data_IF_151944698476
#
_entry.id   IF_151944698476
#
_cell.length_a   1.000
_cell.length_b   1.000
_cell.length_c   1.000
_cell.angle_alpha   90.00
_cell.angle_beta   90.00
_cell.angle_gamma   90.00
#
_symmetry.space_group_name_H-M   'P 1'
#
loop_
_entity.id
_entity.type
_entity.pdbx_description
1 polymer ?
#
# COMPACT_ATOMS: atom_id res chain seq x y z
N UNK A 1 -0.36 -38.92 2.36
CA UNK A 1 -0.20 -39.32 0.99
C UNK A 1 -1.42 -39.71 0.65
N UNK A 2 -1.94 -38.84 -0.57
CA UNK A 2 -3.75 -38.44 -1.26
C UNK A 2 -3.87 -39.55 -1.75
N UNK A 3 -5.33 -40.37 -2.09
CA UNK A 3 -5.69 -41.62 -2.42
C UNK A 3 -5.52 -41.42 -4.48
N UNK A 4 -4.30 -42.06 -4.61
CA UNK A 4 -3.92 -42.23 -5.74
C UNK A 4 -5.17 -42.20 -7.05
N UNK A 5 -6.16 -42.70 -7.11
CA UNK A 5 -7.12 -42.90 -7.85
C UNK A 5 -8.05 -41.22 -8.01
N UNK A 6 -8.42 -40.75 -6.85
CA UNK A 6 -8.83 -39.31 -6.51
C UNK A 6 -7.88 -38.54 -7.28
N UNK A 7 -6.47 -38.06 -6.48
CA UNK A 7 -5.77 -36.92 -7.16
C UNK A 7 -5.22 -37.44 -8.64
N UNK A 8 -4.92 -38.67 -9.22
CA UNK A 8 -4.99 -39.03 -10.79
C UNK A 8 -6.16 -38.39 -11.70
N UNK A 9 -7.18 -38.54 -11.02
CA UNK A 9 -8.34 -38.45 -11.82
C UNK A 9 -8.64 -36.96 -11.97
N UNK A 10 -8.92 -36.68 -10.69
CA UNK A 10 -8.76 -34.72 -10.92
C UNK A 10 -7.37 -34.04 -11.17
N UNK A 11 -6.23 -34.64 -11.50
CA UNK A 11 -5.37 -33.75 -12.11
C UNK A 11 -5.67 -33.95 -13.88
N UNK A 12 -6.50 -34.96 -13.91
CA UNK A 12 -6.05 -35.56 -15.47
C UNK A 12 -7.57 -34.42 -16.16
N UNK A 13 -8.87 -34.49 -14.97
CA UNK A 13 -9.72 -33.50 -15.37
C UNK A 13 -9.20 -31.76 -15.33
N UNK A 14 -8.40 -31.74 -14.77
CA UNK A 14 -7.66 -30.04 -14.95
C UNK A 14 -6.72 -29.78 -16.12
N UNK A 15 -5.41 -31.03 -16.33
CA UNK A 15 -5.49 -30.60 -17.79
C UNK A 15 -6.13 -30.74 -18.49
N UNK A 16 -7.60 -31.45 -19.01
CA UNK A 16 -8.06 -31.55 -19.77
C UNK A 16 -8.83 -29.90 -19.68
N UNK A 17 -9.39 -29.08 -18.75
CA UNK A 17 -9.53 -28.15 -18.84
C UNK A 17 -8.71 -26.87 -19.36
N UNK A 18 -7.66 -27.05 -18.93
CA UNK A 18 -6.58 -25.95 -19.36
C UNK A 18 -6.21 -26.21 -20.81
N UNK A 19 -5.97 -27.79 -21.52
CA UNK A 19 -5.65 -28.00 -22.85
C UNK A 19 -6.92 -27.69 -23.78
N UNK A 20 -7.82 -27.72 -23.71
CA UNK A 20 -9.35 -27.24 -24.16
C UNK A 20 -9.47 -25.77 -24.10
N UNK A 21 -8.83 -25.29 -23.38
CA UNK A 21 -9.15 -23.79 -23.17
C UNK A 21 -8.21 -23.28 -23.97
N UNK A 22 -6.64 -23.45 -24.11
CA UNK A 22 -5.61 -23.37 -24.85
C UNK A 22 -5.78 -23.79 -26.45
N UNK A 23 -6.60 -24.58 -26.73
CA UNK A 23 -7.69 -25.01 -28.16
C UNK A 23 -8.43 -24.09 -28.36
N UNK A 24 -8.79 -23.58 -27.70
CA UNK A 24 -10.03 -22.48 -28.23
C UNK A 24 -9.76 -21.26 -28.06
N UNK A 25 -8.54 -20.91 -27.46
CA UNK A 25 -7.69 -19.59 -27.99
C UNK A 25 -7.39 -18.71 -29.19
N UNK A 26 -7.60 -20.10 -30.29
CA UNK A 26 -7.74 -20.14 -31.53
C UNK A 26 -8.73 -19.77 -32.11
N UNK A 27 -10.16 -19.86 -31.42
CA UNK A 27 -11.08 -19.48 -32.47
C UNK A 27 -11.58 -17.62 -32.01
N UNK A 28 -12.03 -17.18 -33.35
CA UNK A 28 -12.24 -15.96 -33.49
C UNK A 28 -12.99 -14.73 -32.46
N UNK A 29 -14.52 -15.75 -32.40
CA UNK A 29 -14.96 -14.82 -31.75
C UNK A 29 -15.37 -15.16 -29.98
N UNK A 30 -15.33 -14.00 -29.56
CA UNK A 30 -15.17 -13.80 -28.54
C UNK A 30 -16.29 -14.69 -26.86
N UNK A 31 -17.45 -14.35 -27.38
CA UNK A 31 -18.15 -14.77 -26.82
C UNK A 31 -18.48 -16.30 -26.64
N UNK A 32 -18.33 -16.52 -27.92
CA UNK A 32 -17.98 -18.23 -27.59
C UNK A 32 -17.05 -19.37 -27.04
N UNK A 33 -15.95 -18.21 -26.34
CA UNK A 33 -14.82 -18.35 -25.56
C UNK A 33 -15.03 -18.38 -24.44
N UNK A 34 -15.79 -17.32 -24.02
CA UNK A 34 -16.37 -17.23 -22.41
C UNK A 34 -17.17 -18.75 -21.97
N UNK A 35 -18.21 -18.81 -23.13
CA UNK A 35 -19.82 -19.71 -22.40
C UNK A 35 -19.16 -21.27 -23.20
N UNK A 36 -17.76 -21.58 -23.84
CA UNK A 36 -17.08 -22.34 -23.38
C UNK A 36 -15.89 -22.66 -22.45
N UNK A 37 -15.67 -21.88 -21.82
CA UNK A 37 -14.76 -21.90 -20.84
C UNK A 37 -15.36 -21.66 -19.56
N UNK A 38 -16.46 -21.28 -19.08
CA UNK A 38 -17.67 -21.43 -18.40
C UNK A 38 -18.32 -22.78 -18.16
N UNK A 39 -18.87 -23.51 -19.16
CA UNK A 39 -19.25 -24.94 -19.94
C UNK A 39 -18.31 -25.75 -19.11
N UNK A 40 -17.10 -25.32 -19.03
CA UNK A 40 -15.97 -26.08 -19.03
C UNK A 40 -15.40 -26.38 -17.39
N UNK A 41 -15.24 -25.76 -17.26
CA UNK A 41 -15.23 -25.49 -15.35
C UNK A 41 -16.19 -25.77 -14.84
N UNK A 42 -17.55 -25.43 -15.30
CA UNK A 42 -18.56 -26.52 -15.05
C UNK A 42 -18.93 -27.94 -14.95
N UNK A 43 -18.26 -28.73 -16.11
CA UNK A 43 -18.52 -30.08 -16.53
C UNK A 43 -17.54 -30.00 -15.35
N UNK A 44 -16.50 -30.09 -14.88
CA UNK A 44 -15.82 -30.50 -13.63
C UNK A 44 -16.27 -30.76 -12.42
N UNK A 45 -16.84 -29.17 -11.71
CA UNK A 45 -17.77 -29.68 -10.97
C UNK A 45 -18.71 -30.23 -10.40
N UNK A 46 -19.71 -30.38 -11.73
CA UNK A 46 -20.61 -31.42 -12.15
C UNK A 46 -20.60 -33.33 -11.75
N UNK A 47 -19.13 -33.42 -11.77
CA UNK A 47 -18.61 -34.70 -11.66
C UNK A 47 -18.44 -34.63 -9.68
N UNK A 48 -18.19 -33.73 -8.88
CA UNK A 48 -17.79 -33.89 -7.75
C UNK A 48 -18.29 -32.93 -6.53
N UNK A 49 -19.68 -32.97 -7.57
CA UNK A 49 -20.48 -31.92 -6.44
C UNK A 49 -21.28 -32.76 -5.01
N UNK A 50 -21.39 -32.30 -4.24
CA UNK A 50 -22.52 -33.41 -3.31
C UNK A 50 -23.79 -33.53 -3.50
N UNK A 51 -24.54 -34.60 -2.75
CA UNK A 51 -26.11 -34.90 -3.45
C UNK A 51 -26.57 -33.47 -2.90
N UNK A 52 -28.02 -32.95 -3.45
CA UNK A 52 -27.92 -31.77 -3.19
C UNK A 52 -27.77 -30.07 -3.60
N UNK A 53 -26.41 -30.80 -4.33
CA UNK A 53 -25.69 -28.98 -5.08
C UNK A 53 -25.44 -29.22 -6.72
N UNK A 54 -26.20 -28.33 -7.10
CA UNK A 54 -26.27 -28.47 -8.77
C UNK A 54 -25.57 -26.92 -9.06
N UNK A 55 -25.35 -27.22 -10.59
CA UNK A 55 -24.97 -25.72 -11.58
C UNK A 55 -26.01 -25.40 -12.07
N UNK A 56 -25.92 -23.71 -12.32
CA UNK A 56 -26.50 -23.15 -13.08
C UNK A 56 -25.93 -21.87 -13.72
N UNK A 57 -26.62 -21.05 -14.49
CA UNK A 57 -25.94 -20.14 -14.98
C UNK A 57 -27.43 -18.88 -15.39
N UNK A 58 -27.09 -17.42 -15.12
CA UNK A 58 -28.31 -16.52 -15.63
C UNK A 58 -28.68 -15.37 -14.11
N UNK A 59 -30.02 -15.27 -13.75
CA UNK A 59 -30.04 -14.34 -13.18
C UNK A 59 -30.25 -15.25 -10.90
N UNK A 60 -29.67 -14.01 -10.75
CA UNK A 60 -30.07 -14.01 -8.97
C UNK A 60 -30.89 -13.50 -8.33
N UNK A 61 -31.92 -13.83 -8.02
CA UNK A 61 -33.42 -13.22 -7.60
C UNK A 61 -33.63 -13.11 -6.42
N UNK A 62 -34.79 -11.78 -5.73
CA UNK A 62 -34.93 -12.42 -4.33
C UNK A 62 -36.45 -11.90 -4.68
N UNK A 63 -36.89 -12.37 -3.33
CA UNK A 63 -38.40 -12.55 -2.95
C UNK A 63 -38.96 -10.86 -3.00
N UNK A 64 -38.39 -9.82 -3.26
CA UNK A 64 -39.00 -8.26 -3.56
C UNK A 64 -39.46 -8.22 -5.08
N UNK A 65 -38.69 -8.93 -5.74
CA UNK A 65 -38.86 -8.94 -7.44
C UNK A 65 -37.47 -8.24 -7.56
N UNK A 66 -36.04 -7.89 -7.23
CA UNK A 66 -35.22 -7.78 -7.28
C UNK A 66 -34.48 -8.43 -7.96
N UNK A 67 -33.03 -8.27 -9.16
CA UNK A 67 -32.80 -9.02 -9.47
C UNK A 67 -31.26 -8.79 -10.45
N UNK A 68 -30.45 -9.50 -10.20
CA UNK A 68 -28.77 -9.50 -10.49
C UNK A 68 -28.51 -9.70 -12.09
N UNK A 69 -27.56 -9.14 -12.74
CA UNK A 69 -27.05 -9.34 -13.83
C UNK A 69 -26.69 -10.95 -14.33
N UNK A 70 -26.93 -11.35 -15.36
CA UNK A 70 -26.40 -12.44 -15.38
C UNK A 70 -25.25 -12.99 -14.83
N UNK A 71 -25.04 -14.34 -14.45
CA UNK A 71 -23.60 -14.47 -14.00
C UNK A 71 -23.40 -15.66 -14.75
N UNK A 72 -22.12 -15.78 -15.21
CA UNK A 72 -21.26 -16.99 -15.91
C UNK A 72 -21.61 -18.59 -15.50
N UNK A 73 -21.54 -18.31 -13.84
CA UNK A 73 -21.47 -19.91 -13.66
C UNK A 73 -22.27 -19.67 -11.59
N UNK A 74 -23.09 -20.35 -10.67
CA UNK A 74 -23.31 -20.25 -9.90
C UNK A 74 -23.72 -22.33 -9.55
N UNK A 75 -23.27 -22.22 -8.32
CA UNK A 75 -23.64 -23.37 -7.21
C UNK A 75 -24.73 -23.11 -6.42
N UNK A 76 -25.96 -23.28 -6.65
CA UNK A 76 -27.26 -23.90 -5.61
C UNK A 76 -27.54 -25.18 -5.12
N UNK A 77 -28.19 -25.12 -3.77
CA UNK A 77 -28.82 -26.38 -3.36
C UNK A 77 -30.31 -26.72 -3.87
N UNK A 78 -30.26 -27.14 -4.72
CA UNK A 78 -31.84 -27.44 -5.15
C UNK A 78 -32.75 -27.99 -3.99
N UNK A 79 -32.44 -28.64 -2.77
CA UNK A 79 -32.95 -29.44 -1.64
C UNK A 79 -33.32 -27.77 -0.78
N UNK A 80 -33.10 -26.77 -1.08
CA UNK A 80 -33.80 -25.88 -0.29
C UNK A 80 -34.51 -25.03 -1.00
N UNK A 81 -34.41 -24.81 -1.99
CA UNK A 81 -35.29 -24.09 -3.14
C UNK A 81 -35.21 -24.44 -4.39
N UNK A 82 -36.07 -24.55 -5.13
CA UNK A 82 -35.92 -24.81 -6.67
C UNK A 82 -35.71 -23.27 -7.65
N UNK A 83 -35.01 -23.61 -8.47
CA UNK A 83 -34.90 -22.98 -9.45
C UNK A 83 -35.76 -22.55 -10.41
N UNK A 84 -36.56 -21.68 -11.08
CA UNK A 84 -36.98 -21.81 -12.51
C UNK A 84 -35.94 -21.70 -13.75
N UNK A 85 -36.00 -22.67 -14.30
CA UNK A 85 -35.33 -23.16 -15.10
C UNK A 85 -35.71 -22.83 -16.77
N UNK A 86 -35.04 -22.06 -17.54
CA UNK A 86 -35.45 -22.16 -18.55
C UNK A 86 -35.05 -22.81 -19.84
N UNK A 87 -33.23 -23.49 -19.50
CA UNK A 87 -33.13 -24.53 -20.37
C UNK A 87 -32.89 -25.56 -19.46
N UNK A 88 -31.44 -26.51 -19.54
CA UNK A 88 -30.68 -27.32 -18.79
C UNK A 88 -30.47 -27.41 -17.23
N UNK A 89 -29.51 -25.91 -17.57
CA UNK A 89 -28.99 -25.59 -16.46
C UNK A 89 -28.87 -23.70 -16.88
N UNK A 90 -29.81 -23.53 -17.41
CA UNK A 90 -29.95 -21.99 -17.01
C UNK A 90 -31.75 -21.24 -16.30
N UNK A 91 -31.63 -20.74 -15.94
CA UNK A 91 -32.69 -20.18 -15.35
C UNK A 91 -32.64 -18.88 -14.14
N UNK A 92 -33.35 -18.65 -13.57
CA UNK A 92 -33.93 -17.79 -12.28
C UNK A 92 -33.37 -18.19 -11.08
N UNK A 93 -32.70 -18.11 -10.05
CA UNK A 93 -32.11 -18.95 -9.07
C UNK A 93 -32.32 -17.86 -7.68
N UNK A 94 -33.40 -18.53 -6.45
CA UNK A 94 -33.97 -17.34 -5.54
C UNK A 94 -32.47 -17.38 -4.92
N UNK A 95 -32.32 -16.35 -4.36
CA UNK A 95 -30.70 -16.05 -3.52
C UNK A 95 -30.18 -16.92 -2.21
N UNK A 96 -31.26 -17.14 -1.62
CA UNK A 96 -31.24 -18.12 -0.41
C UNK A 96 -30.39 -19.33 -0.68
N UNK A 97 -30.99 -19.86 -2.06
CA UNK A 97 -29.93 -21.35 -2.58
C UNK A 97 -29.32 -21.42 -2.80
N UNK A 98 -28.36 -19.66 -3.59
CA UNK A 98 -27.37 -19.89 -3.95
C UNK A 98 -25.93 -20.17 -2.90
N UNK A 99 -25.06 -20.78 -3.31
CA UNK A 99 -23.86 -20.79 -2.50
C UNK A 99 -22.42 -20.55 -2.41
N UNK A 100 -22.44 -20.66 -4.18
CA UNK A 100 -21.30 -19.74 -4.80
C UNK A 100 -21.76 -19.31 -6.10
N UNK A 101 -21.19 -17.85 -6.48
CA UNK A 101 -21.45 -17.54 -7.70
C UNK A 101 -20.06 -17.21 -8.43
N UNK A 102 -20.03 -17.72 -9.53
CA UNK A 102 -18.91 -17.62 -9.90
C UNK A 102 -18.82 -16.25 -11.34
N UNK A 103 -17.49 -15.45 -11.66
CA UNK A 103 -17.08 -14.33 -12.34
C UNK A 103 -15.76 -15.26 -13.40
N UNK A 104 -16.06 -15.81 -14.48
CA UNK A 104 -15.29 -16.60 -14.91
C UNK A 104 -14.24 -16.17 -16.11
N UNK A 105 -13.28 -15.38 -16.19
CA UNK A 105 -12.53 -14.44 -17.23
C UNK A 105 -11.27 -15.55 -18.13
N UNK A 106 -11.35 -14.78 -19.47
CA UNK A 106 -10.33 -15.75 -20.14
C UNK A 106 -8.95 -14.81 -19.70
N UNK A 107 -8.74 -13.82 -19.72
CA UNK A 107 -7.69 -13.13 -18.82
C UNK A 107 -8.13 -11.83 -17.67
N UNK A 108 -7.15 -12.24 -16.69
CA UNK A 108 -7.63 -11.38 -15.51
C UNK A 108 -6.86 -9.92 -16.06
N UNK A 109 -7.75 -8.88 -15.60
CA UNK A 109 -6.90 -7.69 -15.84
C UNK A 109 -7.64 -6.44 -15.02
N UNK A 110 -7.12 -5.17 -15.06
CA UNK A 110 -7.87 -4.08 -14.21
C UNK A 110 -9.62 -3.88 -14.36
N UNK A 111 -9.76 -3.80 -15.12
CA UNK A 111 -11.24 -3.92 -16.09
C UNK A 111 -12.06 -4.59 -15.30
N UNK A 112 -11.77 -5.80 -15.75
CA UNK A 112 -12.35 -7.48 -15.71
C UNK A 112 -13.14 -7.20 -13.77
N UNK A 113 -11.36 -6.96 -12.78
CA UNK A 113 -11.60 -7.13 -11.40
C UNK A 113 -12.81 -6.13 -10.75
N UNK A 114 -12.50 -4.79 -11.91
CA UNK A 114 -13.50 -3.79 -11.20
C UNK A 114 -14.84 -4.10 -12.25
N UNK A 115 -15.31 -4.63 -12.85
CA UNK A 115 -16.62 -5.46 -13.15
C UNK A 115 -17.41 -6.29 -12.56
N UNK A 116 -16.80 -7.10 -11.96
CA UNK A 116 -16.48 -8.48 -11.41
C UNK A 116 -17.26 -7.17 -9.53
N UNK A 117 -16.53 -6.63 -9.27
CA UNK A 117 -16.63 -6.38 -7.72
C UNK A 117 -17.91 -5.40 -8.35
N UNK A 118 -18.03 -4.73 -9.40
CA UNK A 118 -20.02 -4.48 -9.66
C UNK A 118 -20.80 -5.24 -9.59
N UNK A 119 -20.74 -6.21 -10.58
CA UNK A 119 -21.54 -7.33 -10.23
C UNK A 119 -22.28 -8.12 -9.15
N UNK A 120 -20.80 -8.25 -8.33
CA UNK A 120 -20.71 -8.81 -7.08
C UNK A 120 -21.50 -7.92 -6.37
N UNK A 121 -21.26 -6.90 -6.31
CA UNK A 121 -22.50 -5.94 -5.21
C UNK A 121 -23.37 -5.76 -5.47
N UNK A 122 -23.91 -5.72 -6.97
CA UNK A 122 -25.14 -5.94 -6.93
C UNK A 122 -26.17 -7.08 -6.33
N UNK A 123 -25.31 -8.24 -6.54
CA UNK A 123 -26.26 -9.18 -5.46
C UNK A 123 -25.79 -9.63 -4.21
N UNK A 124 -24.81 -8.66 -3.71
CA UNK A 124 -24.59 -8.61 -2.38
C UNK A 124 -25.72 -7.88 -1.56
N UNK A 125 -26.43 -6.76 -2.47
CA UNK A 125 -28.06 -5.73 -2.18
C UNK A 125 -29.00 -6.44 -2.36
N UNK A 126 -29.04 -7.70 -3.25
CA UNK A 126 -30.72 -8.54 -2.71
C UNK A 126 -30.86 -9.02 -1.57
N UNK A 127 -32.01 -9.16 -1.14
CA UNK A 127 -33.05 -9.63 0.28
C UNK A 127 -33.05 -11.04 0.28
N UNK A 128 -32.86 -11.55 1.76
CA UNK A 128 -33.12 -12.63 2.03
C UNK A 128 -34.33 -12.76 3.09
N UNK A 129 -34.98 -14.14 2.83
CA UNK A 129 -36.22 -13.86 3.31
C UNK A 129 -36.28 -15.34 3.74
N UNK A 130 -36.42 -15.51 5.35
CA UNK A 130 -36.51 -14.47 6.16
C UNK A 130 -34.87 -13.78 6.04
N UNK A 131 -35.26 -12.67 6.94
CA UNK A 131 -34.05 -11.77 6.87
C UNK A 131 -32.54 -11.69 7.88
N UNK A 132 -31.58 -13.49 7.20
CA UNK A 132 -31.06 -14.16 8.01
C UNK A 132 -29.83 -13.91 7.28
N UNK A 133 -29.12 -12.88 7.31
CA UNK A 133 -27.87 -12.55 6.34
C UNK A 133 -26.52 -13.41 6.61
N UNK A 134 -26.61 -14.89 7.19
CA UNK A 134 -25.78 -16.09 7.48
C UNK A 134 -25.51 -16.70 6.38
N UNK A 135 -25.56 -16.77 5.31
CA UNK A 135 -25.33 -17.09 4.04
C UNK A 135 -25.23 -16.76 2.99
N UNK A 136 -24.70 -15.41 2.66
CA UNK A 136 -24.46 -14.89 1.25
C UNK A 136 -23.29 -15.78 0.10
N UNK A 137 -23.76 -15.60 -0.65
CA UNK A 137 -23.36 -16.78 -1.79
C UNK A 137 -21.99 -16.15 -2.14
N UNK A 138 -20.71 -17.30 -1.75
CA UNK A 138 -19.75 -16.90 -1.61
C UNK A 138 -19.36 -16.35 -3.28
N UNK A 139 -18.83 -14.87 -3.12
CA UNK A 139 -17.98 -14.85 -4.50
C UNK A 139 -16.70 -15.19 -5.20
N UNK A 140 -17.03 -15.63 -6.61
CA UNK A 140 -15.72 -16.32 -6.98
C UNK A 140 -15.34 -15.65 -8.30
N UNK A 141 -13.97 -14.88 -8.07
CA UNK A 141 -13.51 -14.81 -9.70
C UNK A 141 -12.34 -15.75 -10.11
N UNK A 142 -12.52 -16.15 -11.17
CA UNK A 142 -11.61 -17.25 -11.53
C UNK A 142 -11.66 -16.47 -12.72
N UNK A 143 -10.02 -16.94 -13.53
CA UNK A 143 -9.02 -16.76 -14.88
C UNK A 143 -8.15 -17.54 -15.09
N UNK A 144 -8.52 -17.59 -16.72
CA UNK A 144 -7.74 -18.86 -17.10
C UNK A 144 -6.32 -18.21 -17.51
N UNK A 145 -5.99 -17.45 -17.75
CA UNK A 145 -4.71 -15.62 -17.48
C UNK A 145 -4.77 -14.56 -16.84
N UNK A 146 -3.49 -14.39 -16.88
CA UNK A 146 -3.68 -13.03 -16.62
C UNK A 146 -2.35 -12.15 -17.54
N UNK A 147 -2.70 -10.44 -17.17
CA UNK A 147 -1.83 -9.47 -18.22
C UNK A 147 -0.39 -8.96 -17.25
N UNK A 148 -0.75 -9.23 -15.82
CA UNK A 148 -0.15 -9.15 -14.52
C UNK A 148 1.45 -10.27 -14.50
N UNK A 149 2.46 -9.54 -14.71
CA UNK A 149 4.03 -10.45 -14.92
C UNK A 149 4.23 -10.87 -13.26
N UNK A 150 4.80 -9.04 -12.47
CA UNK A 150 5.34 -9.07 -11.41
C UNK A 150 4.48 -8.92 -10.36
N UNK A 151 3.18 -8.25 -10.11
CA UNK A 151 2.07 -8.21 -9.16
C UNK A 151 1.40 -8.92 -8.87
N UNK A 152 1.21 -9.27 -7.27
CA UNK A 152 0.32 -9.96 -7.10
C UNK A 152 -1.18 -9.89 -7.18
N UNK A 153 -1.85 -10.48 -8.14
CA UNK A 153 -3.86 -10.67 -8.55
C UNK A 153 -4.25 -10.04 -7.22
N UNK A 154 -3.91 -10.65 -5.95
CA UNK A 154 -4.80 -10.03 -4.74
C UNK A 154 -4.44 -8.55 -4.54
N UNK A 155 -3.29 -8.00 -4.14
CA UNK A 155 -3.12 -6.61 -4.38
C UNK A 155 -3.48 -5.82 -4.98
N UNK A 156 -3.67 -6.06 -6.45
CA UNK A 156 -4.18 -5.70 -7.80
C UNK A 156 -5.54 -5.27 -7.34
N UNK A 157 -6.35 -6.73 -6.38
CA UNK A 157 -7.70 -6.63 -6.42
C UNK A 157 -7.81 -5.79 -5.18
N UNK A 158 -7.03 -5.57 -4.11
CA UNK A 158 -7.14 -4.42 -2.80
C UNK A 158 -7.05 -3.20 -3.30
N UNK A 159 -6.76 -2.41 -4.73
CA UNK A 159 -6.17 -1.78 -5.30
C UNK A 159 -8.04 -0.87 -5.51
N UNK A 160 -8.99 -1.80 -5.82
CA UNK A 160 -10.47 -1.65 -6.07
C UNK A 160 -11.30 -1.81 -5.55
N UNK A 161 -11.14 -2.44 -4.73
CA UNK A 161 -12.16 -2.83 -3.26
C UNK A 161 -11.79 -1.89 -2.32
N UNK A 162 -12.69 -0.91 -2.04
CA UNK A 162 -12.77 -0.33 -0.68
C UNK A 162 -12.98 -0.69 0.27
N UNK A 163 -13.88 -2.11 0.86
CA UNK A 163 -13.65 -3.08 1.94
C UNK A 163 -13.30 -4.38 2.05
N UNK A 164 -11.77 -4.54 1.02
CA UNK A 164 -11.33 -5.58 0.83
C UNK A 164 -10.56 -6.26 2.43
N UNK A 165 -10.01 -5.14 3.29
CA UNK A 165 -9.80 -5.33 4.61
C UNK A 165 -10.75 -5.91 5.65
N UNK A 166 -12.11 -5.72 5.57
CA UNK A 166 -13.50 -5.69 6.19
C UNK A 166 -14.81 -6.13 5.77
N UNK A 167 -14.81 -6.71 4.88
CA UNK A 167 -16.15 -7.43 3.98
C UNK A 167 -15.49 -7.58 2.71
N UNK A 168 -14.91 -7.78 1.93
CA UNK A 168 -14.22 -8.39 0.65
C UNK A 168 -15.88 -8.88 -0.16
N UNK A 169 -15.56 -8.13 -1.26
CA UNK A 169 -16.41 -8.22 -2.24
C UNK A 169 -16.32 -9.57 -3.21
N UNK A 170 -15.16 -10.04 -3.26
CA UNK A 170 -14.82 -11.10 -3.87
C UNK A 170 -14.31 -11.94 -2.62
N UNK A 171 -14.76 -13.34 -2.38
CA UNK A 171 -14.04 -14.07 -1.23
C UNK A 171 -13.16 -14.93 -1.68
N UNK A 172 -13.00 -15.23 -3.02
CA UNK A 172 -12.33 -16.41 -3.87
C UNK A 172 -11.94 -15.96 -5.13
N UNK A 173 -10.49 -16.17 -5.29
CA UNK A 173 -9.71 -16.11 -6.51
C UNK A 173 -9.07 -16.85 -6.93
N UNK A 174 -9.32 -17.59 -7.97
CA UNK A 174 -8.22 -18.39 -8.43
C UNK A 174 -7.58 -18.13 -9.90
N UNK A 175 -6.77 -17.90 -10.32
CA UNK A 175 -5.78 -17.90 -11.50
C UNK A 175 -5.08 -18.97 -11.86
N UNK A 176 -5.51 -19.37 -12.95
CA UNK A 176 -4.19 -20.53 -13.67
C UNK A 176 -2.90 -20.16 -13.71
N UNK A 177 -1.95 -20.89 -13.67
CA UNK A 177 -0.47 -20.48 -13.13
C UNK A 177 -0.02 -19.40 -12.69
N UNK A 178 -0.91 -19.00 -11.09
CA UNK A 178 -0.49 -17.91 -10.63
C UNK A 178 -1.10 -18.16 -9.21
N UNK A 179 -1.91 -18.83 -8.82
CA UNK A 179 -2.67 -19.45 -7.54
C UNK A 179 -3.91 -19.29 -7.33
N UNK A 180 -4.09 -19.64 -5.76
CA UNK A 180 -5.54 -19.64 -5.46
C UNK A 180 -5.30 -19.28 -4.23
N UNK A 181 -6.51 -17.98 -3.88
CA UNK A 181 -6.86 -17.30 -2.59
C UNK A 181 -8.09 -17.58 -2.22
N UNK A 182 -8.48 -17.52 -1.19
CA UNK A 182 -9.42 -17.28 -0.40
C UNK A 182 -9.45 -16.40 0.92
N UNK A 183 -10.65 -15.89 1.31
CA UNK A 183 -10.72 -15.64 2.90
C UNK A 183 -11.57 -16.05 3.35
N UNK A 184 -11.65 -16.03 5.08
CA UNK A 184 -11.58 -16.37 6.08
C UNK A 184 -12.02 -15.18 6.93
N UNK A 185 -12.99 -15.60 7.66
CA UNK A 185 -13.49 -14.66 9.29
C UNK A 185 -12.32 -15.50 10.19
N UNK A 186 -11.88 -14.89 10.84
CA UNK A 186 -11.13 -14.99 12.16
C UNK A 186 -12.26 -15.64 13.37
N UNK A 187 -11.96 -16.80 14.04
CA UNK A 187 -12.44 -17.05 15.10
C UNK A 187 -13.93 -16.70 15.92
N UNK A 188 -13.18 -15.00 16.04
CA UNK A 188 -14.01 -13.85 16.78
C UNK A 188 -14.90 -12.60 15.79
N UNK A 189 -14.93 -13.60 14.71
CA UNK A 189 -15.34 -12.71 13.15
C UNK A 189 -15.23 -11.38 13.06
N UNK A 190 -14.22 -10.45 13.67
CA UNK A 190 -14.03 -9.25 13.22
C UNK A 190 -12.87 -9.05 12.56
N UNK A 191 -11.98 -10.34 12.04
CA UNK A 191 -10.90 -10.41 11.24
C UNK A 191 -11.11 -10.78 9.79
N UNK A 192 -10.39 -10.70 8.64
CA UNK A 192 -10.55 -11.24 7.54
C UNK A 192 -9.02 -11.63 7.14
N UNK A 193 -8.87 -13.02 6.84
CA UNK A 193 -7.74 -13.42 6.78
C UNK A 193 -7.62 -13.77 5.20
N UNK A 194 -6.47 -13.59 4.75
CA UNK A 194 -6.37 -14.10 3.13
C UNK A 194 -5.46 -15.06 3.47
N UNK A 195 -5.69 -16.59 2.86
CA UNK A 195 -4.79 -17.73 2.19
C UNK A 195 -4.52 -17.57 1.07
N UNK A 196 -3.08 -18.06 0.90
CA UNK A 196 -2.60 -17.81 -0.81
C UNK A 196 -2.00 -19.48 -0.78
N UNK A 197 -2.39 -20.34 -1.92
CA UNK A 197 -1.86 -21.04 -2.27
C UNK A 197 -1.30 -21.04 -3.48
N UNK A 198 -0.14 -20.78 -4.02
CA UNK A 198 1.18 -20.47 -5.08
C UNK A 198 0.80 -21.56 -5.97
N UNK A 199 0.84 -21.63 -7.05
CA UNK A 199 0.63 -22.28 -8.88
C UNK A 199 1.93 -23.21 -8.77
N UNK A 200 1.79 -24.26 -8.87
CA UNK A 200 2.84 -25.31 -9.03
C UNK A 200 2.52 -26.09 -10.08
N UNK A 201 3.49 -27.27 -10.52
CA UNK A 201 3.21 -27.88 -11.45
C UNK A 201 1.81 -28.90 -11.75
N UNK A 202 1.52 -28.90 -12.88
CA UNK A 202 0.20 -29.23 -12.82
C UNK A 202 -1.11 -28.74 -12.58
N UNK A 203 -0.84 -27.12 -12.34
CA UNK A 203 -1.57 -26.24 -11.99
C UNK A 203 -2.65 -26.84 -10.84
N UNK A 204 -1.84 -27.41 -9.88
CA UNK A 204 -2.25 -27.87 -8.57
C UNK A 204 -3.07 -26.26 -7.80
N UNK A 205 -3.25 -25.49 -8.04
CA UNK A 205 -4.05 -24.27 -7.52
C UNK A 205 -5.32 -24.70 -7.80
N UNK A 206 -5.63 -25.62 -8.91
CA UNK A 206 -7.20 -25.35 -9.51
C UNK A 206 -7.64 -26.74 -8.41
N UNK A 207 -7.13 -27.76 -8.26
CA UNK A 207 -7.21 -28.79 -7.75
C UNK A 207 -7.66 -28.83 -6.04
N UNK A 208 -6.73 -27.66 -5.47
CA UNK A 208 -6.76 -26.93 -3.99
C UNK A 208 -8.26 -26.14 -4.23
N UNK A 209 -8.55 -25.55 -5.24
CA UNK A 209 -9.68 -24.50 -5.36
C UNK A 209 -11.39 -25.35 -5.47
N UNK A 210 -10.87 -26.54 -6.28
CA UNK A 210 -12.20 -27.22 -6.39
C UNK A 210 -12.33 -27.85 -4.89
N UNK A 211 -11.61 -28.98 -4.58
CA UNK A 211 -11.21 -29.29 -3.04
C UNK A 211 -11.81 -27.98 -1.98
N UNK A 212 -11.39 -27.56 -1.96
CA UNK A 212 -11.64 -26.22 -1.06
C UNK A 212 -13.35 -26.05 -0.80
N UNK A 213 -13.95 -25.46 -1.97
CA UNK A 213 -15.51 -25.39 -2.65
C UNK A 213 -16.34 -26.82 -1.82
N UNK A 214 -16.13 -27.87 -2.64
CA UNK A 214 -15.98 -29.50 -2.31
C UNK A 214 -16.12 -29.56 -0.73
N UNK A 215 -15.68 -29.62 0.06
CA UNK A 215 -15.23 -29.20 1.11
C UNK A 215 -16.17 -28.49 2.27
N UNK A 216 -16.53 -27.06 1.42
CA UNK A 216 -17.19 -26.31 2.31
C UNK A 216 -18.67 -26.58 2.30
N UNK A 217 -19.18 -27.23 0.75
CA UNK A 217 -20.34 -27.89 0.44
C UNK A 217 -20.85 -28.57 1.46
N UNK A 218 -20.20 -29.61 1.19
CA UNK A 218 -20.57 -30.81 2.57
C UNK A 218 -20.19 -30.62 3.88
N UNK A 219 -20.01 -29.26 4.21
CA UNK A 219 -19.49 -29.27 5.25
C UNK A 219 -18.54 -29.96 6.11
N UNK A 220 -18.02 -30.75 5.33
CA UNK A 220 -16.87 -32.06 6.41
C UNK A 220 -15.63 -32.08 4.96
N UNK A 221 -14.61 -31.16 5.92
CA UNK A 221 -13.35 -31.25 4.97
C UNK A 221 -12.36 -32.49 4.71
N UNK A 222 -13.28 -33.38 4.65
CA UNK A 222 -12.80 -35.01 4.11
C UNK A 222 -12.28 -34.99 2.71
N UNK A 223 -12.80 -34.65 1.90
CA UNK A 223 -12.76 -34.63 0.21
C UNK A 223 -11.08 -34.18 -0.24
N UNK A 224 -10.68 -33.41 0.42
CA UNK A 224 -9.53 -32.82 0.36
C UNK A 224 -8.21 -33.78 0.93
N UNK A 225 -8.66 -34.26 1.72
CA UNK A 225 -7.54 -35.86 2.17
C UNK A 225 -7.42 -36.86 1.20
N UNK A 226 -8.85 -37.20 0.20
CA UNK A 226 -8.59 -37.90 -0.83
C UNK A 226 -7.87 -37.32 -2.32
N UNK A 227 -7.76 -36.07 -2.27
CA UNK A 227 -7.21 -35.39 -3.30
C UNK A 227 -5.86 -34.62 -3.60
N UNK A 228 -5.90 -33.89 -2.53
CA UNK A 228 -4.27 -33.50 -1.95
C UNK A 228 -3.25 -33.92 -0.87
N UNK A 229 -1.75 -33.54 -1.45
CA UNK A 229 -1.16 -34.67 -0.18
C UNK A 229 -0.81 -33.76 0.64
N UNK A 230 -0.66 -34.69 1.51
CA UNK A 230 -0.09 -34.17 3.25
C UNK A 230 1.07 -33.33 3.20
N UNK A 231 1.98 -33.27 2.22
CA UNK A 231 3.30 -32.27 2.42
C UNK A 231 2.56 -31.04 1.51
N UNK A 232 2.29 -30.68 0.78
CA UNK A 232 1.85 -29.70 -0.08
C UNK A 232 0.47 -29.12 1.15
N UNK A 233 0.04 -30.04 1.98
CA UNK A 233 -1.08 -29.18 3.14
C UNK A 233 -0.78 -28.45 3.88
N UNK A 234 1.05 -28.91 3.74
CA UNK A 234 1.97 -28.18 4.68
C UNK A 234 2.54 -26.82 4.21
N UNK A 235 2.51 -26.92 2.65
CA UNK A 235 2.59 -25.52 2.24
C UNK A 235 1.97 -24.62 1.98
N UNK A 236 0.05 -24.91 2.50
CA UNK A 236 -0.79 -24.30 2.42
C UNK A 236 -0.30 -22.89 3.24
N UNK A 237 0.96 -22.09 2.67
CA UNK A 237 0.88 -20.81 3.45
C UNK A 237 -0.69 -20.05 3.72
N UNK A 238 -1.11 -19.74 4.66
CA UNK A 238 -1.97 -18.42 5.18
C UNK A 238 -0.85 -17.27 4.68
N UNK A 239 -1.23 -16.09 4.16
CA UNK A 239 -0.79 -15.09 4.07
C UNK A 239 0.31 -14.53 5.14
N UNK A 240 0.62 -15.28 6.08
CA UNK A 240 1.13 -15.49 7.31
C UNK A 240 2.59 -15.88 7.61
N UNK A 241 2.91 -17.02 6.99
CA UNK A 241 3.93 -18.07 7.71
C UNK A 241 5.63 -17.63 6.79
N UNK A 242 5.40 -17.52 5.26
CA UNK A 242 7.00 -16.42 5.06
C UNK A 242 6.79 -14.90 5.63
N UNK A 243 5.79 -14.26 6.03
CA UNK A 243 5.50 -12.94 6.44
C UNK A 243 5.43 -12.90 8.02
N UNK A 244 6.32 -13.39 8.71
CA UNK A 244 6.31 -13.53 10.38
C UNK A 244 6.44 -12.10 10.57
N UNK A 245 7.60 -11.44 9.76
CA UNK A 245 8.23 -10.28 10.16
C UNK A 245 7.16 -8.58 9.74
N UNK A 246 6.37 -9.31 8.64
CA UNK A 246 5.16 -8.27 8.06
C UNK A 246 3.91 -8.29 8.65
N UNK A 247 3.43 -9.12 9.26
CA UNK A 247 1.73 -9.14 9.73
C UNK A 247 1.88 -7.87 11.21
N UNK A 248 3.00 -7.65 11.77
CA UNK A 248 3.14 -6.69 12.52
C UNK A 248 2.22 -5.41 11.72
N UNK A 249 2.87 -5.51 10.72
CA UNK A 249 3.03 -4.02 9.89
C UNK A 249 1.54 -3.92 9.58
N UNK A 250 0.71 -5.10 8.85
CA UNK A 250 -0.60 -5.03 8.39
C UNK A 250 -1.52 -5.14 8.96
N UNK A 251 -1.84 -5.24 10.16
CA UNK A 251 -2.94 -5.16 11.16
C UNK A 251 -2.89 -3.70 11.54
N UNK A 252 -1.76 -3.17 12.10
CA UNK A 252 -1.57 -1.73 12.13
C UNK A 252 -1.83 -0.47 11.31
N UNK A 253 -1.70 -0.85 10.37
CA UNK A 253 -2.19 -0.01 8.80
C UNK A 253 -3.72 -0.17 8.62
N UNK A 254 -4.27 -1.46 9.21
CA UNK A 254 -5.69 -1.14 8.88
C UNK A 254 -6.38 -0.63 10.23
N UNK A 255 -6.10 -0.20 11.13
CA UNK A 255 -6.82 0.28 12.05
C UNK A 255 -6.18 1.66 11.85
N UNK A 256 -5.34 1.98 11.18
CA UNK A 256 -4.70 3.83 11.17
C UNK A 256 -6.20 4.10 10.51
N UNK A 257 -5.85 3.15 9.22
CA UNK A 257 -6.98 3.85 8.40
C UNK A 257 -8.22 4.44 8.79
N UNK A 258 -9.11 3.29 9.64
CA UNK A 258 -10.53 3.38 9.92
C UNK A 258 -10.39 4.16 11.03
N UNK A 259 -8.68 4.42 11.95
CA UNK A 259 -9.27 6.00 12.71
C UNK A 259 -8.97 6.59 12.37
N UNK A 260 -8.20 7.06 11.45
CA UNK A 260 -8.70 8.63 10.48
C UNK A 260 -9.59 8.74 10.07
N UNK A 261 -10.34 7.75 9.01
CA UNK A 261 -12.05 7.80 8.41
C UNK A 261 -12.53 7.75 9.36
N UNK A 262 -12.53 7.20 10.81
CA UNK A 262 -13.84 8.30 11.74
C UNK A 262 -13.10 9.66 11.86
N UNK A 263 -11.98 9.98 12.12
CA UNK A 263 -11.59 11.61 12.62
C UNK A 263 -11.91 12.22 11.29
N UNK A 264 -11.93 11.93 10.03
CA UNK A 264 -12.04 12.60 9.05
C UNK A 264 -13.67 13.32 8.83
N UNK A 265 -14.29 12.02 9.25
CA UNK A 265 -15.93 12.62 9.41
C UNK A 265 -16.41 12.70 10.82
N UNK A 266 -15.64 13.47 11.35
CA UNK A 266 -15.76 14.00 12.73
C UNK A 266 -16.32 13.08 14.44
N UNK A 267 -16.25 12.00 13.98
CA UNK A 267 -16.63 10.90 14.85
C UNK A 267 -15.28 10.28 15.74
N UNK A 268 -14.95 11.97 16.78
CA UNK A 268 -13.33 11.57 17.42
C UNK A 268 -13.43 10.35 18.28
N UNK A 269 -14.38 10.35 19.30
CA UNK A 269 -14.31 9.50 20.46
C UNK A 269 -14.08 8.08 19.27
N UNK A 270 -14.89 7.56 18.06
CA UNK A 270 -15.08 5.94 17.57
C UNK A 270 -13.38 6.54 17.18
N UNK A 271 -12.97 7.65 16.58
CA UNK A 271 -11.41 7.38 16.16
C UNK A 271 -10.23 6.68 16.88
N UNK A 272 -10.43 7.92 18.38
CA UNK A 272 -9.56 6.97 18.95
C UNK A 272 -9.38 6.01 19.93
N UNK A 273 -10.74 5.50 19.79
CA UNK A 273 -11.01 3.81 20.49
C UNK A 273 -10.78 2.79 19.62
N UNK A 274 -10.64 2.76 18.50
CA UNK A 274 -10.40 2.40 16.93
C UNK A 274 -8.78 2.23 16.94
N UNK A 275 -8.43 3.48 17.02
CA UNK A 275 -6.71 3.46 17.20
C UNK A 275 -6.02 2.93 18.55
N UNK A 276 -6.73 2.72 19.47
CA UNK A 276 -6.26 2.41 20.50
C UNK A 276 -6.00 0.76 20.53
N UNK A 277 -6.77 0.08 19.69
CA UNK A 277 -6.88 -1.21 19.27
C UNK A 277 -5.26 -1.63 18.31
N UNK A 278 -5.01 -0.81 17.96
CA UNK A 278 -3.43 -1.34 17.22
C UNK A 278 -2.57 -0.70 18.06
N UNK A 279 -2.42 -0.95 19.53
CA UNK A 279 -1.84 -0.30 20.08
C UNK A 279 -0.79 -1.55 21.47
N UNK A 280 -1.57 -2.54 20.89
CA UNK A 280 -1.56 -3.59 22.46
C UNK A 280 -0.30 -4.48 22.37
N UNK A 281 1.11 -3.66 21.86
CA UNK A 281 2.17 -4.37 21.85
C UNK A 281 3.10 -3.13 21.63
N UNK A 282 3.17 -2.12 22.24
CA UNK A 282 3.84 -0.72 22.30
C UNK A 282 5.52 -0.85 21.96
N UNK A 283 6.16 -1.38 23.06
CA UNK A 283 7.57 -1.01 22.96
C UNK A 283 8.93 -1.77 21.85
N UNK A 284 7.96 -2.30 21.02
CA UNK A 284 8.71 -2.86 19.86
C UNK A 284 7.93 -2.43 18.33
N UNK A 285 6.68 -2.06 18.50
CA UNK A 285 5.75 -1.39 17.58
C UNK A 285 6.44 0.13 16.74
N UNK A 286 6.93 0.76 17.96
CA UNK A 286 7.31 1.95 17.48
C UNK A 286 8.61 2.06 17.07
N UNK A 287 9.43 1.56 17.59
CA UNK A 287 10.77 1.33 17.02
C UNK A 287 11.23 0.64 15.25
N UNK A 288 10.35 -0.18 15.31
CA UNK A 288 10.20 -0.86 13.53
C UNK A 288 9.68 0.49 12.50
N UNK A 289 8.62 1.10 13.22
CA UNK A 289 8.46 2.05 12.32
C UNK A 289 9.27 3.35 12.08
N UNK A 290 9.98 3.53 13.42
CA UNK A 290 11.29 4.46 13.09
C UNK A 290 11.90 4.30 11.87
N UNK A 291 12.80 2.89 12.14
CA UNK A 291 13.36 1.84 11.09
C UNK A 291 12.81 2.23 9.75
N UNK A 292 12.15 1.68 9.52
CA UNK A 292 11.31 1.64 8.00
C UNK A 292 11.16 3.39 7.58
N UNK A 293 10.71 4.28 8.50
CA UNK A 293 10.50 5.51 7.86
C UNK A 293 11.63 6.34 7.51
N UNK A 294 13.42 5.43 8.24
CA UNK A 294 14.45 6.42 7.40
C UNK A 294 14.52 4.94 6.90
N UNK A 295 14.41 4.24 6.84
CA UNK A 295 14.52 3.16 5.40
C UNK A 295 14.13 3.95 4.11
N UNK A 296 13.02 4.77 4.33
CA UNK A 296 11.77 5.20 3.13
C UNK A 296 12.91 6.59 2.91
N UNK A 297 12.83 7.44 4.01
CA UNK A 297 13.82 8.77 3.53
C UNK A 297 15.40 8.53 2.87
N UNK A 298 15.79 7.31 3.51
CA UNK A 298 17.26 6.80 2.83
C UNK A 298 17.12 6.31 1.01
N UNK A 299 15.85 5.69 0.77
CA UNK A 299 15.14 5.74 -0.48
C UNK A 299 14.66 6.92 -1.55
N UNK A 300 14.60 8.55 -0.70
CA UNK A 300 13.97 9.95 -1.13
C UNK A 300 11.90 9.80 -1.02
N UNK A 301 11.76 8.77 -0.34
CA UNK A 301 10.64 8.71 -0.02
C UNK A 301 10.14 9.46 0.92
N UNK A 302 10.32 10.65 1.15
CA UNK A 302 9.66 11.70 1.72
C UNK A 302 8.46 11.62 2.47
N UNK A 303 7.39 11.66 1.39
CA UNK A 303 5.70 11.57 1.91
C UNK A 303 5.24 10.40 2.82
N UNK A 304 6.63 9.31 2.26
CA UNK A 304 5.89 7.97 2.74
C UNK A 304 6.91 7.86 4.63
N UNK A 305 7.79 8.22 4.07
CA UNK A 305 8.94 8.26 5.60
C UNK A 305 8.23 9.47 6.37
N UNK A 306 8.01 10.43 6.27
CA UNK A 306 7.14 11.43 7.43
C UNK A 306 5.57 10.72 8.06
N UNK A 307 4.72 9.79 7.14
CA UNK A 307 4.02 9.53 7.55
C UNK A 307 4.09 8.48 8.38
N UNK A 308 5.39 7.25 8.42
CA UNK A 308 5.83 6.50 8.93
C UNK A 308 6.21 6.72 10.59
N UNK A 309 7.19 7.87 10.25
CA UNK A 309 7.53 9.18 11.93
C UNK A 309 6.75 9.24 12.45
N UNK A 310 5.90 10.29 11.78
CA UNK A 310 5.05 10.54 12.86
C UNK A 310 4.06 9.68 13.45
N UNK A 311 3.60 8.46 13.06
CA UNK A 311 2.39 7.26 13.71
C UNK A 311 3.78 6.53 13.94
N UNK A 312 5.16 6.60 14.46
CA UNK A 312 6.44 6.31 15.87
C UNK A 312 5.64 7.08 16.73
N UNK A 313 5.46 8.09 16.66
CA UNK A 313 5.71 9.66 17.78
C UNK A 313 3.87 9.57 18.72
N UNK A 314 3.41 9.30 17.69
CA UNK A 314 1.65 8.85 18.32
C UNK A 314 1.34 8.41 19.07
N UNK A 315 2.25 7.66 19.59
CA UNK A 315 2.31 5.59 20.05
C UNK A 315 3.07 5.68 21.23
N UNK A 316 3.91 6.84 21.67
CA UNK A 316 4.89 6.58 22.43
C UNK A 316 5.49 7.77 23.46
N UNK A 317 5.14 8.19 24.37
CA UNK A 317 5.73 10.01 24.88
C UNK A 317 7.78 9.49 24.98
N UNK A 318 7.93 8.20 24.75
CA UNK A 318 9.56 8.56 24.82
C UNK A 318 10.03 8.75 23.64
N UNK A 319 9.50 8.89 22.78
CA UNK A 319 10.00 9.90 20.85
C UNK A 319 9.64 10.66 21.31
N UNK A 320 8.10 11.17 21.57
CA UNK A 320 8.14 12.91 21.63
C UNK A 320 9.22 13.58 22.49
N UNK A 321 10.15 12.65 23.74
CA UNK A 321 11.05 13.24 23.66
C UNK A 321 12.82 13.03 23.06
N UNK A 322 12.35 13.39 21.98
CA UNK A 322 13.58 12.45 21.17
C UNK A 322 14.14 13.36 20.26
N UNK A 323 14.87 14.24 19.96
CA UNK A 323 15.34 15.38 19.43
C UNK A 323 15.95 14.99 17.87
N UNK A 324 16.42 14.11 17.77
CA UNK A 324 16.82 13.28 16.16
C UNK A 324 15.21 13.01 15.71
N UNK A 325 14.15 12.59 16.16
CA UNK A 325 12.92 12.92 15.27
C UNK A 325 12.35 13.55 14.99
N UNK A 326 12.65 14.21 15.70
CA UNK A 326 11.77 15.78 15.07
C UNK A 326 12.99 16.47 14.15
N UNK A 327 13.95 16.53 14.06
CA UNK A 327 15.47 16.49 13.45
C UNK A 327 14.67 15.61 11.87
N UNK A 328 14.69 14.46 11.79
CA UNK A 328 14.67 13.72 10.84
C UNK A 328 12.70 14.49 10.14
N UNK A 329 11.57 14.64 11.06
CA UNK A 329 10.65 15.26 10.35
C UNK A 329 10.99 16.53 9.57
N UNK A 330 11.85 17.26 10.16
CA UNK A 330 11.98 18.65 9.78
C UNK A 330 12.59 18.72 8.03
N UNK A 331 13.64 17.31 8.23
CA UNK A 331 14.67 17.04 7.14
C UNK A 331 13.52 16.47 6.13
N UNK A 332 12.06 16.07 6.06
CA UNK A 332 11.07 15.10 5.08
C UNK A 332 10.53 16.54 4.61
N UNK A 333 10.13 17.39 5.53
CA UNK A 333 9.10 18.24 5.09
C UNK A 333 10.03 19.40 4.28
N UNK A 334 11.23 19.57 4.67
CA UNK A 334 12.01 20.54 3.86
C UNK A 334 12.37 19.77 2.50
N UNK A 335 12.46 18.55 2.17
CA UNK A 335 12.37 17.61 0.93
C UNK A 335 10.89 17.55 0.13
N UNK A 336 10.17 18.42 1.13
CA UNK A 336 8.79 17.92 0.59
C UNK A 336 7.99 19.58 -0.38
N UNK A 337 9.39 20.51 0.53
CA UNK A 337 8.97 21.85 0.19
C UNK A 337 8.27 22.73 0.92
N UNK A 338 7.95 21.63 2.46
CA UNK A 338 6.87 22.76 3.15
C UNK A 338 7.74 23.18 4.50
N UNK A 339 8.11 24.26 4.48
CA UNK A 339 9.16 24.81 4.91
C UNK A 339 8.83 25.48 6.59
N UNK A 340 7.20 25.61 6.29
CA UNK A 340 6.92 26.54 7.59
C UNK A 340 6.99 24.76 8.64
N UNK A 341 6.28 24.04 8.45
CA UNK A 341 6.37 22.41 9.02
C UNK A 341 8.22 22.31 9.09
N UNK A 342 8.60 22.50 8.41
CA UNK A 342 10.24 22.17 8.75
C UNK A 342 10.51 22.72 9.90
N UNK A 343 10.77 23.97 9.94
CA UNK A 343 10.71 25.28 10.96
C UNK A 343 10.21 24.77 12.22
N UNK A 344 9.29 24.49 12.23
CA UNK A 344 8.20 24.42 13.43
C UNK A 344 9.05 22.87 14.05
N UNK A 345 9.36 21.55 13.08
CA UNK A 345 9.81 20.59 13.74
C UNK A 345 11.44 20.70 13.96
N UNK A 346 12.25 21.72 13.43
CA UNK A 346 13.19 22.15 14.45
C UNK A 346 13.52 22.34 15.42
N UNK A 347 12.45 23.51 15.30
CA UNK A 347 12.11 24.07 16.79
C UNK A 347 11.99 23.30 18.03
N UNK A 348 11.35 21.97 17.54
CA UNK A 348 10.60 21.29 18.50
C UNK A 348 12.14 20.32 19.19
N UNK A 349 12.85 20.09 17.76
CA UNK A 349 13.84 19.12 18.36
C UNK A 349 15.16 20.18 19.01
N UNK A 350 15.57 21.65 19.02
CA UNK A 350 16.13 22.76 19.48
C UNK A 350 15.92 22.97 21.00
N UNK A 351 14.36 22.77 20.91
CA UNK A 351 14.04 22.66 22.54
C UNK A 351 14.58 21.84 23.53
N UNK A 352 14.64 20.38 22.80
CA UNK A 352 14.95 19.06 23.61
C UNK A 352 16.72 18.92 23.45
N UNK A 353 17.44 19.71 22.27
CA UNK A 353 18.55 19.36 22.33
C UNK A 353 19.32 20.80 22.08
N UNK A 354 19.22 22.04 22.46
CA UNK A 354 19.79 23.26 22.36
C UNK A 354 20.99 23.37 21.78
N UNK A 355 22.05 22.31 21.62
CA UNK A 355 23.34 22.61 21.38
C UNK A 355 23.59 21.47 19.78
N UNK A 356 22.60 21.16 19.17
CA UNK A 356 23.26 20.52 18.27
C UNK A 356 23.25 21.76 16.89
N UNK A 357 24.30 21.97 16.75
CA UNK A 357 24.68 22.33 15.65
C UNK A 357 24.35 22.30 14.19
N UNK A 358 24.04 20.56 13.68
CA UNK A 358 23.03 20.46 12.24
C UNK A 358 21.36 21.01 12.24
N UNK A 359 20.94 20.77 13.35
CA UNK A 359 19.53 21.46 13.44
C UNK A 359 19.45 22.97 13.95
N UNK A 360 20.70 23.75 13.86
CA UNK A 360 20.54 25.27 14.04
C UNK A 360 20.94 25.31 12.52
N UNK A 361 21.47 24.42 11.95
CA UNK A 361 21.77 24.84 10.45
C UNK A 361 20.78 24.67 9.18
N UNK A 362 19.85 23.75 9.73
CA UNK A 362 18.64 23.12 9.33
C UNK A 362 17.33 24.47 9.45
N UNK A 363 17.34 24.37 10.71
CA UNK A 363 16.56 25.66 11.08
C UNK A 363 16.75 27.32 10.79
N UNK A 364 17.96 27.45 10.70
CA UNK A 364 18.38 28.31 10.40
C UNK A 364 18.28 28.98 8.41
N UNK A 365 18.67 28.09 7.60
CA UNK A 365 18.24 27.75 6.63
C UNK A 365 16.55 27.64 5.88
N UNK A 366 16.37 26.84 6.98
CA UNK A 366 14.89 27.46 6.66
C UNK A 366 14.15 28.10 6.76
N UNK A 367 14.55 28.92 7.65
CA UNK A 367 14.06 30.52 8.25
C UNK A 367 14.77 31.74 6.78
N UNK A 368 15.80 31.66 6.42
CA UNK A 368 16.37 32.08 5.54
C UNK A 368 16.01 32.16 4.03
N UNK A 369 15.46 30.70 3.83
CA UNK A 369 14.46 30.43 2.22
C UNK A 369 12.99 30.97 2.76
N UNK A 370 12.47 31.06 3.77
CA UNK A 370 11.22 31.56 4.02
C UNK A 370 10.88 33.24 4.23
N UNK A 371 12.34 33.70 4.35
CA UNK A 371 12.59 34.93 4.94
C UNK A 371 12.04 36.24 3.91
N UNK A 372 12.08 36.29 2.69
CA UNK A 372 11.44 36.61 1.72
C UNK A 372 11.62 38.49 2.02
N UNK A 373 13.40 38.69 2.11
CA UNK A 373 14.17 39.82 2.68
C UNK A 373 13.16 40.37 4.25
N UNK A 374 12.42 39.68 4.92
CA UNK A 374 12.20 40.06 6.22
C UNK A 374 13.72 40.20 6.93
N UNK A 375 13.76 41.57 7.74
CA UNK A 375 14.81 41.63 8.41
C UNK A 375 15.03 41.19 9.68
N UNK A 376 13.97 40.82 10.66
CA UNK A 376 13.67 39.87 11.47
C UNK A 376 14.01 38.40 11.36
N UNK A 377 13.30 37.85 10.24
CA UNK A 377 13.39 36.87 10.10
C UNK A 377 15.19 36.32 9.63
N UNK A 378 16.22 37.44 8.87
CA UNK A 378 17.39 37.35 8.35
C UNK A 378 18.22 37.46 9.58
N UNK A 379 17.66 38.31 11.19
CA UNK A 379 18.68 38.41 12.14
C UNK A 379 18.50 36.90 12.79
N UNK A 380 17.35 36.35 13.13
CA UNK A 380 16.90 35.27 13.61
C UNK A 380 17.96 34.10 13.24
N UNK A 381 17.76 33.83 11.99
CA UNK A 381 18.96 32.80 11.24
C UNK A 381 20.48 33.56 10.97
N UNK A 382 20.29 34.58 11.21
CA UNK A 382 22.29 35.20 11.43
C UNK A 382 22.31 35.03 12.28
N UNK A 383 22.03 34.87 13.91
CA UNK A 383 21.96 34.28 15.28
C UNK A 383 22.41 33.07 15.07
N UNK A 384 21.35 32.22 14.41
CA UNK A 384 21.84 30.72 14.61
C UNK A 384 23.05 30.12 14.01
N UNK A 385 23.50 31.04 13.31
CA UNK A 385 24.56 30.37 12.31
C UNK A 385 25.69 30.94 12.83
N UNK A 386 25.57 32.44 14.00
CA UNK A 386 26.51 32.97 14.48
C UNK A 386 27.22 31.82 15.90
N UNK A 387 26.11 31.47 16.24
CA UNK A 387 26.10 30.07 17.61
C UNK A 387 26.79 28.30 16.76
N UNK A 388 26.29 28.74 15.51
CA UNK A 388 27.14 27.53 14.63
C UNK A 388 28.74 27.98 15.10
N UNK A 389 29.07 28.97 14.24
CA UNK A 389 30.38 29.42 14.28
C UNK A 389 31.33 29.94 15.20
N UNK A 390 30.67 30.15 16.84
CA UNK A 390 31.08 30.47 17.64
C UNK A 390 31.52 29.13 18.15
N UNK A 391 31.49 28.03 18.07
CA UNK A 391 31.36 26.42 17.86
C UNK A 391 32.58 26.23 16.78
N UNK A 392 32.51 26.42 15.99
CA UNK A 392 33.30 25.86 14.34
C UNK A 392 33.42 27.11 13.58
N UNK A 393 34.15 28.16 13.85
CA UNK A 393 34.82 29.47 12.89
C UNK A 393 35.17 28.86 11.54
N UNK A 394 35.12 27.92 11.21
CA UNK A 394 35.78 27.56 9.58
C UNK A 394 34.68 26.25 9.44
N UNK A 395 33.44 26.55 9.44
CA UNK A 395 32.23 25.58 9.08
C UNK A 395 31.92 26.07 7.72
N UNK A 396 31.91 25.85 7.01
CA UNK A 396 31.88 25.75 5.38
C UNK A 396 30.43 26.47 5.01
N UNK A 397 29.57 25.27 5.50
CA UNK A 397 27.74 25.94 5.33
C UNK A 397 27.34 27.04 6.11
N UNK A 398 27.89 27.09 7.35
CA UNK A 398 27.21 27.90 8.30
C UNK A 398 27.87 29.41 7.39
N UNK A 399 29.35 29.52 7.20
CA UNK A 399 29.88 31.04 6.73
C UNK A 399 29.25 30.90 5.17
N UNK A 400 28.42 29.59 4.40
CA UNK A 400 28.10 30.24 2.96
C UNK A 400 26.85 30.74 3.27
N UNK A 401 26.17 30.26 4.52
CA UNK A 401 24.74 30.49 4.85
C UNK A 401 24.99 31.96 5.49
N UNK A 402 25.35 32.38 6.29
CA UNK A 402 25.96 33.81 6.88
C UNK A 402 26.34 34.92 5.72
N UNK A 403 27.05 34.51 4.82
CA UNK A 403 27.09 35.30 3.73
C UNK A 403 25.98 35.82 3.03
N UNK A 404 25.26 34.91 2.70
CA UNK A 404 24.02 35.10 2.08
C UNK A 404 23.41 35.85 2.62
N UNK A 405 22.70 35.97 4.03
CA UNK A 405 22.11 36.76 5.18
C UNK A 405 22.72 38.03 5.18
N UNK A 406 23.84 38.24 5.30
CA UNK A 406 24.67 39.77 5.07
C UNK A 406 24.73 40.22 4.33
N UNK A 407 24.74 39.72 2.85
CA UNK A 407 24.54 40.14 1.24
C UNK A 407 23.12 41.08 1.63
N UNK A 408 22.58 40.15 2.20
CA UNK A 408 20.37 40.96 1.95
C UNK A 408 20.74 41.72 3.13
N UNK A 409 21.05 42.00 4.29
CA UNK A 409 21.12 42.91 5.64
C UNK A 409 22.01 44.25 5.04
N UNK A 410 22.41 43.99 3.50
CA UNK A 410 23.59 44.62 3.36
C UNK A 410 24.90 45.11 4.02
N UNK A 411 25.24 44.26 4.88
CA UNK A 411 26.57 44.41 5.42
C UNK A 411 27.38 43.31 4.74
N UNK A 412 28.37 44.61 3.62
CA UNK A 412 28.91 43.72 2.47
C UNK A 412 30.70 43.54 3.19
N UNK A 413 31.01 44.58 4.26
CA UNK A 413 32.12 43.63 4.98
C UNK A 413 32.33 42.73 5.60
N UNK A 414 31.10 42.47 6.59
CA UNK A 414 31.26 41.20 7.40
C UNK A 414 30.96 40.16 6.26
N UNK A 415 30.18 40.27 4.89
CA UNK A 415 29.88 39.23 4.04
C UNK A 415 31.00 38.90 3.79
N UNK A 416 32.22 40.27 3.08
CA UNK A 416 33.61 39.97 2.72
C UNK A 416 34.51 39.24 3.93
N UNK A 417 34.20 39.28 4.88
CA UNK A 417 34.99 38.08 6.00
C UNK A 417 34.45 36.84 5.59
N UNK A 418 33.42 36.63 5.54
CA UNK A 418 32.95 35.34 5.42
C UNK A 418 33.39 34.78 4.20
N UNK A 419 33.15 35.01 3.09
CA UNK A 419 33.30 34.44 2.10
C UNK A 419 35.26 34.09 1.79
N UNK A 420 35.46 35.50 2.24
CA UNK A 420 37.03 34.72 2.35
C UNK A 420 37.50 33.68 3.51
N UNK A 421 37.09 33.43 4.15
CA UNK A 421 37.05 32.01 5.34
C UNK A 421 36.31 30.96 4.26
N UNK A 422 35.16 30.97 3.57
CA UNK A 422 34.44 30.08 2.67
C UNK A 422 36.06 29.65 1.87
N UNK A 423 36.44 30.70 0.87
CA UNK A 423 37.43 30.37 -0.03
C UNK A 423 38.89 29.73 0.42
N UNK A 424 39.18 30.12 1.74
CA UNK A 424 40.49 29.55 2.72
C UNK A 424 39.94 28.40 3.23
N UNK A 425 38.82 27.35 3.32
CA UNK A 425 38.61 26.14 3.43
C UNK A 425 38.74 25.30 2.19
N UNK A 426 37.97 26.34 0.89
CA UNK A 426 37.55 25.37 0.08
C UNK A 426 38.27 26.07 -1.30
N UNK A 427 39.23 26.31 -1.95
CA UNK A 427 40.15 27.35 -2.42
C UNK A 427 39.79 27.10 -4.05
N UNK A 428 38.66 25.70 -4.69
CA UNK A 428 38.76 25.23 -5.68
C UNK A 428 37.32 25.40 -6.14
N UNK A 429 36.32 26.20 -5.07
CA UNK A 429 35.11 26.56 -5.06
C UNK A 429 35.26 27.94 -6.32
N UNK A 430 34.79 27.81 -7.20
CA UNK A 430 35.09 29.23 -8.12
C UNK A 430 33.78 29.86 -7.71
N UNK A 431 32.61 29.74 -7.46
CA UNK A 431 31.15 30.34 -6.93
C UNK A 431 31.56 31.14 -5.80
N UNK A 432 32.78 30.60 -4.81
CA UNK A 432 33.32 31.99 -3.69
C UNK A 432 33.82 33.25 -4.60
N UNK A 433 34.64 32.71 -5.61
CA UNK A 433 35.66 34.11 -6.02
C UNK A 433 34.70 34.95 -7.20
N UNK A 434 33.18 34.06 -7.36
CA UNK A 434 32.24 34.94 -7.87
C UNK A 434 31.64 35.92 -6.95
N UNK A 435 31.17 35.21 -6.16
CA UNK A 435 30.58 35.85 -4.75
C UNK A 435 31.27 36.67 -4.10
N UNK A 436 32.56 36.86 -3.88
CA UNK A 436 33.25 37.66 -3.29
C UNK A 436 33.95 39.02 -4.50
N UNK A 437 34.10 38.87 -5.44
CA UNK A 437 33.92 39.99 -6.85
C UNK A 437 32.75 40.58 -6.74
N UNK A 438 31.40 40.10 -6.54
CA UNK A 438 30.56 41.07 -6.62
C UNK A 438 30.35 41.58 -5.26
N UNK A 439 30.85 41.20 -3.82
CA UNK A 439 30.77 41.88 -2.88
C UNK A 439 31.99 43.32 -2.74
N UNK A 440 32.99 42.96 -3.24
CA UNK A 440 33.94 44.01 -3.79
C UNK A 440 33.76 44.81 -4.38
N UNK A 441 32.51 44.61 -5.68
CA UNK A 441 32.05 45.74 -6.48
C UNK A 441 31.01 46.39 -5.85
N UNK A 442 30.51 45.58 -4.78
CA UNK A 442 29.53 46.73 -3.71
C UNK A 442 29.89 47.48 -3.02
N UNK A 443 31.59 47.21 -2.08
CA UNK A 443 31.75 47.95 -1.54
C UNK A 443 32.96 49.04 -2.37
N UNK A 444 33.18 49.03 -3.43
CA UNK A 444 33.73 50.09 -4.29
C UNK A 444 32.37 51.44 -4.10
N UNK A 445 31.16 50.75 -4.62
CA UNK A 445 30.23 51.30 -4.77
C UNK A 445 29.72 52.46 -3.40
N UNK A 446 29.49 51.73 -2.31
CA UNK A 446 29.77 52.49 -1.38
C UNK A 446 30.74 53.33 -0.88
N UNK A 447 31.81 52.84 -0.71
CA UNK A 447 33.13 53.79 -0.83
C UNK A 447 32.92 55.10 -1.85
N UNK A 448 32.09 54.91 -3.04
CA UNK A 448 32.72 56.05 -3.84
C UNK A 448 33.34 56.16 -4.82
N UNK A 449 34.27 54.78 -4.90
CA UNK A 449 35.20 54.85 -5.79
C UNK A 449 34.97 54.45 -7.46
N UNK A 450 35.65 54.61 -8.18
CA UNK A 450 35.43 54.46 -9.59
C UNK A 450 35.08 53.09 -10.12
N UNK A 451 34.62 52.54 -10.76
CA UNK A 451 33.82 50.83 -10.80
C UNK A 451 35.13 50.24 -12.10
N UNK A 452 36.59 50.66 -11.69
CA UNK A 452 37.38 49.82 -12.66
C UNK A 452 38.43 49.48 -11.69
N UNK A 453 39.04 48.36 -12.33
CA UNK A 453 40.24 47.46 -12.21
C UNK A 453 40.96 47.66 -10.74
N UNK A 454 40.79 46.07 -10.30
CA UNK A 454 42.09 45.22 -9.82
C UNK A 454 41.67 44.34 -9.02
N UNK A 455 42.03 42.85 -9.66
CA UNK A 455 41.74 41.75 -9.13
C UNK A 455 42.24 40.61 -9.70
N UNK A 456 43.73 40.87 -10.06
CA UNK A 456 44.40 39.74 -10.87
C UNK A 456 45.77 39.49 -9.73
N UNK A 457 45.72 40.34 -8.52
CA UNK A 457 46.86 40.10 -7.63
C UNK A 457 46.57 38.97 -6.54
N UNK A 458 45.91 38.55 -6.19
CA UNK A 458 46.30 37.62 -4.65
C UNK A 458 46.43 36.35 -5.28
N UNK A 459 46.29 35.75 -6.45
CA UNK A 459 46.92 34.54 -6.38
C UNK A 459 48.21 33.84 -6.28
N UNK A 460 49.30 34.46 -5.43
CA UNK A 460 50.28 34.37 -5.36
C UNK A 460 51.11 34.26 -3.69
N UNK A 461 49.62 34.26 -3.34
CA UNK A 461 50.20 33.70 -1.46
C UNK A 461 49.14 32.88 -0.97
N UNK A 462 49.44 31.64 -1.82
CA UNK A 462 48.64 30.57 -0.55
C UNK A 462 49.03 29.57 -2.09
#
# INVERSE_FOLDING_TARGET
MAHKIYTGRLTNDIRNLIQTSNEIEKIRHLGLRGGFRETSLGKIFKNYLPIGYELGSGEVIDSENNTSRETDLLIYNKSLIPPILFSIDEGCFPIESCHYIFEIKSTSNANEIQTSIQKFNEIRNLKYTPNNKKTQPICVYFAYATDITEISELERYSRYDKNFWTNPVIDVICIIGKGYWYCQRDQNQQRIIWYFNKSEKDNYEVGLFLSGIINTLSSVNQFGYYTIDNDIKREIAAYIDIKKELIITFDKIKFLNSGLYHIQNGNFTCGFVTLSKAIETKEKYSAFLLDEGYSLFNKKLYKEALLWILEAISNEDTYQNSYLIYHRIGLCYDNLGDVENAIYSFELALKINPGDTNIKYCLGYCIFKISNQDTALLEESLNLMNSILDFNPYDEEALRIRFMIKVQLNDQYGAKIDILKAISINPNNYEYFKSLQIVEHNIRIIEGLPSGESLIKLTKFL
#
